data_IF_923544069025
#
_entry.id   IF_923544069025
#
_cell.length_a   1.000
_cell.length_b   1.000
_cell.length_c   1.000
_cell.angle_alpha   90.00
_cell.angle_beta   90.00
_cell.angle_gamma   90.00
#
_symmetry.space_group_name_H-M   'P 1'
#
loop_
_entity.id
_entity.type
_entity.pdbx_description
1 polymer ?
#
# COMPACT_ATOMS: atom_id res chain seq x y z
N UNK A 1 25.11 1.57 -54.87
CA UNK A 1 25.30 1.23 -53.59
C UNK A 1 25.45 2.17 -52.54
N UNK A 2 23.96 2.77 -52.24
CA UNK A 2 23.49 3.73 -51.21
C UNK A 2 22.22 3.14 -50.71
N UNK A 3 22.79 2.82 -49.08
CA UNK A 3 21.37 2.52 -48.49
C UNK A 3 21.14 3.73 -47.35
N UNK A 4 19.81 4.60 -48.03
CA UNK A 4 19.40 5.61 -47.10
C UNK A 4 18.89 4.90 -46.31
N UNK A 5 19.42 4.53 -44.43
CA UNK A 5 18.18 4.06 -43.68
C UNK A 5 17.56 5.35 -42.90
N UNK A 6 16.72 5.52 -43.24
CA UNK A 6 15.40 6.53 -42.73
C UNK A 6 15.62 6.16 -40.84
N UNK A 7 16.39 6.34 -40.15
CA UNK A 7 16.56 6.23 -39.04
C UNK A 7 15.43 6.80 -37.89
N UNK A 8 14.39 6.50 -38.10
CA UNK A 8 13.38 7.24 -36.99
C UNK A 8 13.24 6.49 -36.07
N UNK A 9 14.19 6.55 -35.33
CA UNK A 9 13.99 5.37 -34.01
C UNK A 9 12.40 6.00 -33.50
N UNK A 10 11.17 4.70 -33.56
CA UNK A 10 10.23 4.94 -33.40
C UNK A 10 10.81 4.00 -31.82
N UNK A 11 10.79 4.93 -30.89
CA UNK A 11 10.81 4.83 -29.26
C UNK A 11 9.50 4.37 -29.01
N UNK A 12 8.92 2.81 -28.20
CA UNK A 12 8.38 2.50 -28.42
C UNK A 12 7.37 3.39 -27.28
N UNK A 13 6.26 3.85 -27.56
CA UNK A 13 5.14 4.14 -26.57
C UNK A 13 5.07 3.06 -25.28
N UNK A 14 5.90 3.60 -24.58
CA UNK A 14 5.23 3.09 -23.19
C UNK A 14 4.06 2.95 -23.10
N UNK A 15 3.39 1.83 -23.42
CA UNK A 15 1.99 1.90 -23.01
C UNK A 15 1.25 1.93 -21.35
N UNK A 16 1.18 3.31 -21.06
CA UNK A 16 0.61 3.39 -20.04
C UNK A 16 -0.59 3.03 -19.60
N UNK A 17 -0.28 2.16 -18.57
CA UNK A 17 -1.53 1.65 -17.89
C UNK A 17 -2.51 2.72 -17.15
N UNK A 18 -3.27 3.26 -17.84
CA UNK A 18 -4.19 4.17 -17.66
C UNK A 18 -5.07 3.46 -16.68
N UNK A 19 -5.32 4.14 -15.72
CA UNK A 19 -5.78 4.00 -14.04
C UNK A 19 -4.71 2.89 -13.27
N UNK A 20 -3.31 3.02 -13.79
CA UNK A 20 -2.52 2.40 -12.44
C UNK A 20 -2.09 3.20 -11.49
N UNK A 21 -2.42 3.01 -9.78
CA UNK A 21 -2.52 3.63 -8.91
C UNK A 21 -1.77 3.14 -8.07
N UNK A 22 -0.77 2.45 -8.50
CA UNK A 22 0.40 1.81 -7.63
C UNK A 22 1.34 2.43 -7.16
N UNK A 23 1.46 4.14 -7.96
CA UNK A 23 2.51 4.53 -6.90
C UNK A 23 2.11 5.08 -5.94
N UNK A 24 0.69 5.48 -5.18
CA UNK A 24 0.05 6.28 -4.43
C UNK A 24 0.42 4.86 -3.22
N UNK A 25 -0.02 3.12 -3.72
CA UNK A 25 -0.16 2.66 -2.83
C UNK A 25 1.14 2.67 -1.79
N UNK A 26 2.21 2.43 -3.04
CA UNK A 26 3.53 2.66 -2.64
C UNK A 26 4.31 3.37 -1.83
N UNK A 27 3.54 4.68 -1.64
CA UNK A 27 3.74 5.76 -1.03
C UNK A 27 2.96 5.48 0.49
N UNK A 28 1.62 5.03 0.56
CA UNK A 28 0.39 4.90 1.49
C UNK A 28 1.62 3.95 2.29
N UNK A 29 2.68 2.51 2.15
CA UNK A 29 3.05 1.51 2.41
C UNK A 29 4.35 1.88 3.26
N UNK A 30 4.93 2.87 2.46
CA UNK A 30 6.48 3.02 3.37
C UNK A 30 5.69 4.27 4.61
N UNK A 31 4.73 4.67 4.12
CA UNK A 31 4.11 5.74 5.21
C UNK A 31 3.75 5.00 6.20
N UNK A 32 3.07 3.43 5.89
CA UNK A 32 2.47 3.20 7.25
C UNK A 32 3.31 2.49 7.76
N UNK A 33 4.52 2.07 7.30
CA UNK A 33 5.90 1.12 7.73
C UNK A 33 6.46 2.19 8.77
N UNK A 34 6.74 3.13 8.65
CA UNK A 34 7.60 4.24 9.42
C UNK A 34 6.62 4.19 10.01
N UNK A 35 5.36 4.75 10.27
CA UNK A 35 4.33 5.03 11.30
C UNK A 35 4.16 3.63 12.22
N UNK A 36 4.27 2.42 11.73
CA UNK A 36 4.59 1.41 13.09
C UNK A 36 5.84 1.60 14.06
N UNK A 37 6.74 1.37 12.88
CA UNK A 37 7.91 2.15 14.06
C UNK A 37 7.92 3.30 14.76
N UNK A 38 7.39 4.30 14.31
CA UNK A 38 7.25 5.22 15.18
C UNK A 38 6.43 4.74 16.37
N UNK A 39 5.33 4.58 16.08
CA UNK A 39 3.96 4.14 17.01
C UNK A 39 5.20 3.49 18.35
N UNK A 40 5.20 2.05 18.46
CA UNK A 40 5.86 1.29 18.86
C UNK A 40 6.78 2.13 19.75
N UNK A 41 7.78 2.88 19.32
CA UNK A 41 9.53 3.32 19.82
C UNK A 41 8.38 4.70 20.92
N UNK A 42 7.47 5.17 20.58
CA UNK A 42 6.80 5.85 21.47
C UNK A 42 6.03 5.36 22.30
N UNK A 43 5.98 4.23 22.49
CA UNK A 43 5.14 3.15 23.53
C UNK A 43 3.53 3.21 23.39
N UNK A 44 3.56 3.26 22.42
CA UNK A 44 1.83 3.22 21.80
C UNK A 44 1.56 2.27 21.40
N UNK A 45 0.31 1.44 22.10
CA UNK A 45 -0.03 0.21 22.23
C UNK A 45 -0.67 -0.03 20.94
N UNK A 46 0.21 -1.08 20.02
CA UNK A 46 -0.08 -1.13 18.81
C UNK A 46 -0.98 -2.96 19.12
N UNK A 47 -1.62 -3.51 17.93
CA UNK A 47 -2.25 -4.68 18.00
C UNK A 47 -0.85 -5.69 17.48
N UNK A 48 0.45 -5.64 17.77
CA UNK A 48 1.23 -6.16 16.99
C UNK A 48 3.03 -6.32 18.82
N UNK A 49 3.48 -7.57 18.62
CA UNK A 49 4.57 -7.54 19.11
C UNK A 49 5.85 -6.57 18.54
N UNK A 50 6.61 -6.93 19.36
CA UNK A 50 7.61 -5.93 18.98
C UNK A 50 8.20 -6.43 17.86
N UNK A 51 8.38 -7.59 17.58
CA UNK A 51 9.16 -8.64 16.17
C UNK A 51 7.88 -8.21 15.15
N UNK A 52 6.49 -8.60 15.63
CA UNK A 52 5.42 -8.24 14.47
C UNK A 52 5.47 -7.14 13.70
N UNK A 53 6.03 -5.96 14.42
CA UNK A 53 6.09 -4.79 14.41
C UNK A 53 7.20 -4.22 13.15
N UNK A 54 8.32 -4.72 13.61
CA UNK A 54 9.41 -5.33 12.79
C UNK A 54 9.09 -5.63 11.09
N UNK A 55 8.64 -6.66 12.00
CA UNK A 55 8.48 -7.37 10.06
C UNK A 55 7.65 -7.00 9.73
N UNK A 56 6.45 -6.76 9.96
CA UNK A 56 4.98 -6.15 8.96
C UNK A 56 5.85 -4.62 8.26
N UNK A 57 6.77 -4.05 9.22
CA UNK A 57 7.23 -2.62 8.61
C UNK A 57 7.67 -2.87 7.49
N UNK A 58 8.76 -4.24 7.67
CA UNK A 58 9.78 -4.49 6.15
C UNK A 58 8.77 -5.40 5.25
N UNK A 59 7.77 -6.14 5.59
CA UNK A 59 7.02 -6.51 4.43
C UNK A 59 6.28 -5.66 3.59
N UNK A 60 5.84 -4.21 4.20
CA UNK A 60 5.19 -3.13 3.89
C UNK A 60 5.63 -2.19 3.13
N UNK A 61 7.30 -1.88 3.29
CA UNK A 61 8.37 -1.54 2.74
C UNK A 61 8.75 -2.40 1.70
N UNK A 62 8.96 -3.92 1.55
CA UNK A 62 8.88 -4.61 0.32
C UNK A 62 7.97 -4.62 -0.64
N UNK A 63 6.86 -5.15 -0.36
CA UNK A 63 5.64 -4.78 -0.88
C UNK A 63 5.87 -3.20 -1.79
N UNK A 64 5.83 -1.92 -1.06
CA UNK A 64 6.08 -0.89 -1.86
C UNK A 64 7.46 -1.04 -2.86
N UNK A 65 8.36 -1.66 -2.63
CA UNK A 65 9.79 -1.98 -3.41
C UNK A 65 9.55 -2.52 -4.61
N UNK A 66 8.77 -3.41 -4.75
CA UNK A 66 8.46 -4.52 -5.77
C UNK A 66 7.31 -4.35 -5.94
N UNK A 67 6.01 -3.22 -6.11
CA UNK A 67 5.13 -2.70 -6.73
C UNK A 67 5.65 -2.09 -8.24
N UNK A 68 5.12 -2.84 -8.94
CA UNK A 68 5.66 -2.29 -10.52
C UNK A 68 4.33 -2.99 -11.41
N UNK A 69 4.18 -2.21 -12.68
CA UNK A 69 2.86 -2.39 -13.76
C UNK A 69 3.01 -3.67 -14.63
N UNK A 70 4.34 -3.98 -14.68
CA UNK A 70 4.36 -5.68 -15.14
C UNK A 70 4.01 -6.62 -14.98
N UNK A 71 4.21 -6.66 -12.67
CA UNK A 71 3.75 -7.85 -12.67
C UNK A 71 2.05 -7.80 -11.87
N UNK A 72 1.23 -7.98 -12.04
CA UNK A 72 0.21 -8.32 -12.08
C UNK A 72 -0.56 -8.79 -10.69
N UNK A 73 0.03 -9.91 -10.36
CA UNK A 73 -0.28 -10.70 -9.07
C UNK A 73 0.32 -9.44 -7.67
N UNK A 74 1.46 -8.90 -8.02
CA UNK A 74 1.95 -7.89 -6.59
C UNK A 74 0.71 -6.81 -6.54
N UNK A 75 0.17 -6.64 -7.52
CA UNK A 75 -1.24 -5.91 -6.67
C UNK A 75 -2.32 -6.59 -5.90
N UNK A 76 -2.48 -7.75 -6.44
CA UNK A 76 -3.51 -8.58 -5.54
C UNK A 76 -2.69 -8.84 -4.02
N UNK A 77 -1.34 -9.12 -3.74
CA UNK A 77 -0.88 -9.37 -2.70
C UNK A 77 -1.08 -7.68 -2.10
N UNK A 78 -0.96 -6.69 -2.61
CA UNK A 78 -0.81 -5.33 -2.25
C UNK A 78 -2.28 -5.36 -1.25
N UNK A 79 -2.91 -5.87 -2.25
CA UNK A 79 -4.77 -5.48 -1.60
C UNK A 79 -4.94 -6.40 -0.56
N UNK A 80 -4.41 -7.60 -0.12
CA UNK A 80 -4.24 -8.55 0.66
C UNK A 80 -3.87 -7.70 1.90
N UNK A 81 -2.75 -7.03 1.97
CA UNK A 81 -1.80 -6.33 2.98
C UNK A 81 -2.44 -5.52 3.58
N UNK A 82 -3.43 -4.45 2.54
CA UNK A 82 -4.12 -3.76 2.50
C UNK A 82 -5.63 -3.72 3.40
N UNK A 83 -6.11 -4.87 2.78
CA UNK A 83 -7.04 -6.01 3.91
C UNK A 83 -6.73 -6.32 5.57
N UNK A 84 -5.74 -6.44 5.38
CA UNK A 84 -5.29 -7.56 6.58
C UNK A 84 -5.12 -6.39 7.32
N UNK A 85 -4.33 -4.99 6.91
CA UNK A 85 -4.38 -3.94 7.85
C UNK A 85 -5.49 -3.25 8.41
N UNK A 86 -6.22 -3.54 7.36
CA UNK A 86 -7.52 -2.13 7.21
C UNK A 86 -8.43 -3.14 8.51
N UNK A 87 -8.55 -4.29 8.61
CA UNK A 87 -8.87 -5.43 9.96
C UNK A 87 -8.38 -5.21 11.05
N UNK A 88 -6.84 -5.50 10.76
CA UNK A 88 -6.30 -5.44 12.12
C UNK A 88 -6.53 -4.12 13.03
N UNK A 89 -6.21 -3.05 12.23
CA UNK A 89 -5.74 -1.40 12.45
C UNK A 89 -7.19 -1.12 12.86
N UNK A 90 -8.32 -1.17 12.25
CA UNK A 90 -9.44 -0.61 12.39
C UNK A 90 -10.23 -1.60 13.20
N UNK A 91 -10.31 -2.81 13.28
CA UNK A 91 -10.90 -3.39 14.71
C UNK A 91 -10.37 -2.44 16.47
N UNK A 92 -8.94 -2.67 15.97
CA UNK A 92 -8.23 -2.32 17.52
C UNK A 92 -8.60 -0.61 17.86
N UNK A 93 -8.74 0.18 16.43
CA UNK A 93 -9.02 1.54 16.99
C UNK A 93 -10.76 1.83 17.57
N UNK A 94 -11.67 1.15 16.56
CA UNK A 94 -12.68 1.05 17.29
C UNK A 94 -12.79 0.07 18.33
N UNK A 95 -12.28 -0.88 18.81
CA UNK A 95 -12.05 -1.35 20.14
C UNK A 95 -11.85 -0.37 21.48
N UNK A 96 -10.76 0.63 21.49
CA UNK A 96 -10.01 1.65 21.82
C UNK A 96 -10.92 2.78 22.22
N UNK A 97 -11.90 3.21 21.08
CA UNK A 97 -12.52 4.16 21.42
C UNK A 97 -13.94 4.12 21.88
N UNK A 98 -14.05 2.48 21.65
CA UNK A 98 -15.46 1.85 22.75
C UNK A 98 -14.81 1.89 24.17
N UNK A 99 -13.69 1.76 24.43
CA UNK A 99 -12.71 1.99 26.12
C UNK A 99 -13.16 2.78 26.58
N UNK A 100 -13.53 4.12 25.44
CA UNK A 100 -13.27 5.48 26.32
C UNK A 100 -12.17 5.81 25.95
N UNK A 101 -11.16 5.49 25.50
CA UNK A 101 -9.69 6.05 25.43
C UNK A 101 -9.78 6.89 24.56
N UNK A 102 -9.40 8.38 25.29
CA UNK A 102 -9.20 9.51 24.41
C UNK A 102 -8.67 9.79 22.78
N UNK A 103 -9.51 10.51 22.43
CA UNK A 103 -9.46 11.10 20.54
C UNK A 103 -7.93 11.25 20.38
N UNK A 104 -7.14 11.60 21.48
CA UNK A 104 -5.39 12.17 21.46
C UNK A 104 -4.59 11.61 22.24
N UNK A 105 -5.08 9.91 22.59
CA UNK A 105 -4.05 9.65 22.82
C UNK A 105 -3.37 8.66 21.59
N UNK A 106 -2.19 8.72 21.97
CA UNK A 106 -1.29 7.97 20.83
C UNK A 106 -1.69 6.65 20.07
N UNK A 107 -2.00 5.75 21.01
CA UNK A 107 -2.15 4.70 20.69
C UNK A 107 -3.52 4.47 19.97
N UNK A 108 -4.61 5.29 20.13
CA UNK A 108 -5.62 5.71 18.62
C UNK A 108 -5.63 6.06 18.04
N UNK A 109 -4.67 7.74 18.32
CA UNK A 109 -3.75 7.55 16.84
C UNK A 109 -3.46 7.40 15.64
N UNK A 110 -2.68 6.51 16.33
CA UNK A 110 -1.70 5.83 15.36
C UNK A 110 -2.56 4.64 14.66
N UNK A 111 -3.30 3.96 15.74
CA UNK A 111 -4.58 3.17 15.34
C UNK A 111 -5.22 3.45 14.22
N UNK A 112 -6.01 3.93 14.38
CA UNK A 112 -6.77 5.11 13.26
C UNK A 112 -5.81 5.65 12.53
N UNK A 113 -5.26 6.59 12.41
CA UNK A 113 -4.63 6.79 11.47
C UNK A 113 -3.99 5.52 10.05
N UNK A 114 -3.48 4.44 10.88
CA UNK A 114 -3.04 3.03 9.76
C UNK A 114 -4.36 2.59 9.49
N UNK A 115 -5.36 2.62 10.28
CA UNK A 115 -6.43 1.71 9.32
C UNK A 115 -7.13 3.05 8.57
N UNK A 116 -7.19 3.74 8.52
CA UNK A 116 -7.30 4.69 7.30
C UNK A 116 -6.64 4.84 6.35
N UNK A 117 -5.36 4.46 6.01
CA UNK A 117 -4.07 4.11 5.46
C UNK A 117 -4.13 3.08 4.80
N UNK A 118 -4.38 1.75 5.77
CA UNK A 118 -5.27 0.61 4.96
C UNK A 118 -6.12 0.47 4.21
N UNK A 119 -7.05 1.26 4.32
CA UNK A 119 -8.23 1.44 3.56
C UNK A 119 -8.21 2.33 2.54
N UNK A 120 -7.57 3.36 2.60
CA UNK A 120 -7.13 4.29 1.38
C UNK A 120 -5.87 3.14 0.40
N UNK A 121 -5.36 2.54 0.61
CA UNK A 121 -4.43 1.79 -0.10
C UNK A 121 -5.16 0.48 -0.77
N UNK A 122 -5.84 -0.18 0.08
CA UNK A 122 -6.79 -1.00 -0.53
C UNK A 122 -8.29 -0.51 -1.60
N UNK A 123 -8.44 0.64 -1.50
CA UNK A 123 -9.31 1.12 -2.66
C UNK A 123 -7.91 1.50 -3.67
N UNK A 124 -7.12 1.93 -3.67
CA UNK A 124 -6.21 1.95 -4.61
C UNK A 124 -5.46 0.92 -5.66
N UNK A 125 -5.44 0.21 -4.74
CA UNK A 125 -4.84 -1.17 -5.02
C UNK A 125 -6.64 -1.93 -6.06
N UNK A 126 -7.47 -1.83 -5.59
CA UNK A 126 -8.25 -2.47 -5.96
C UNK A 126 -8.58 -1.87 -7.24
N UNK A 127 -9.15 -0.59 -7.57
CA UNK A 127 -8.78 0.71 -8.71
C UNK A 127 -7.40 -0.30 -9.78
N UNK A 128 -6.65 -0.55 -9.12
CA UNK A 128 -5.91 -0.78 -9.80
C UNK A 128 -5.79 -1.97 -10.79
N UNK A 129 -6.21 -3.21 -9.79
CA UNK A 129 -6.48 -4.59 -10.38
C UNK A 129 -7.75 -4.70 -11.24
N UNK A 130 -8.29 -4.08 -10.87
CA UNK A 130 -10.20 -3.88 -12.17
C UNK A 130 -9.49 -3.00 -13.19
N UNK A 131 -8.56 -2.05 -13.28
CA UNK A 131 -7.82 -1.64 -14.33
C UNK A 131 -7.23 -2.66 -15.48
N UNK A 132 -6.43 -3.59 -14.76
CA UNK A 132 -5.45 -4.16 -14.97
C UNK A 132 -6.28 -5.49 -15.42
N UNK A 133 -7.56 -5.68 -14.94
CA UNK A 133 -8.87 -7.21 -15.52
C UNK A 133 -9.15 -6.78 -16.84
N UNK A 134 -9.94 -5.07 -16.58
CA UNK A 134 -10.84 -4.84 -18.00
C UNK A 134 -9.80 -5.03 -19.14
N UNK A 135 -8.61 -4.89 -19.43
CA UNK A 135 -7.56 -4.73 -20.73
C UNK A 135 -7.20 -5.92 -20.76
N UNK A 136 -7.29 -7.05 -19.85
CA UNK A 136 -6.79 -8.67 -20.00
C UNK A 136 -8.35 -9.45 -20.84
N UNK A 137 -9.33 -8.59 -20.93
CA UNK A 137 -10.87 -9.64 -21.73
C UNK A 137 -10.66 -8.35 -23.21
N UNK A 138 -10.61 -9.85 -23.96
CA UNK A 138 -10.47 -9.57 -25.26
C UNK A 138 -11.70 -8.29 -25.82
#
# INVERSE_FOLDING_TARGET
MAYEGNGTISIPRKREIQHYHGDEARVIFVISALLIIVAQSTGADLPLSTIGAVVSAAVLVIAAGVTNPAKPWIHWFNALLSFAGTLLFGTSAIEHYRLGVSLFDPSFTYLETLALLSLIALYFTTRTIRGIVQRTEP
#
